data_IF_041487579247
#
_entry.id   IF_041487579247
#
_cell.length_a   1.000
_cell.length_b   1.000
_cell.length_c   1.000
_cell.angle_alpha   90.00
_cell.angle_beta   90.00
_cell.angle_gamma   90.00
#
_symmetry.space_group_name_H-M   'P 1'
#
loop_
_entity.id
_entity.type
_entity.pdbx_description
1 polymer ?
#
# COMPACT_ATOMS: atom_id res chain seq x y z
N UNK A 1 2.84 19.81 -9.50
CA UNK A 1 3.61 18.68 -8.94
C UNK A 1 2.84 18.40 -8.10
N UNK A 2 2.80 16.82 -8.33
CA UNK A 2 2.10 15.40 -7.69
C UNK A 2 2.85 14.48 -7.06
N UNK A 3 2.26 13.49 -6.43
CA UNK A 3 2.81 12.24 -5.46
C UNK A 3 1.50 11.76 -5.58
N UNK A 4 1.71 10.99 -5.91
CA UNK A 4 0.72 9.58 -6.22
C UNK A 4 1.55 7.92 -6.22
N UNK A 5 0.88 7.89 -4.89
CA UNK A 5 0.88 6.32 -3.90
C UNK A 5 -0.38 5.34 -5.25
N UNK A 6 0.36 4.53 -5.37
CA UNK A 6 -0.40 3.00 -6.18
C UNK A 6 -0.44 2.22 -5.41
N UNK A 7 -1.33 2.31 -4.67
CA UNK A 7 -1.30 0.98 -3.05
C UNK A 7 -2.29 0.06 -3.58
N UNK A 8 -2.54 -1.35 -3.75
CA UNK A 8 -2.96 -2.21 -3.82
C UNK A 8 -4.48 -2.35 -3.40
N UNK A 9 -4.57 -1.57 -1.95
CA UNK A 9 -5.92 -1.67 -1.50
C UNK A 9 -6.09 -0.09 -1.16
N UNK A 10 -5.27 0.91 -1.76
CA UNK A 10 -5.66 2.39 -1.45
C UNK A 10 -4.77 3.11 -2.55
N UNK A 11 -5.86 3.71 -3.32
CA UNK A 11 -4.64 4.80 -3.83
C UNK A 11 -4.73 6.60 -3.16
N UNK A 12 -3.60 6.85 -3.45
CA UNK A 12 -3.38 8.33 -2.45
C UNK A 12 -2.99 9.35 -2.72
N UNK A 13 -3.46 10.24 -3.42
CA UNK A 13 -2.86 11.64 -4.25
C UNK A 13 -2.30 13.17 -3.43
N UNK A 14 -1.32 13.56 -3.57
CA UNK A 14 -0.76 14.55 -2.17
C UNK A 14 -0.58 15.62 -3.58
N UNK A 15 -1.17 16.82 -3.13
CA UNK A 15 -0.55 18.17 -3.99
C UNK A 15 -0.62 19.20 -2.97
N UNK A 16 -0.05 20.24 -3.70
CA UNK A 16 -0.40 21.74 -2.80
C UNK A 16 -1.93 22.13 -2.28
N UNK A 17 -2.21 21.22 -2.89
CA UNK A 17 -4.58 21.53 -2.52
C UNK A 17 -4.28 20.06 -0.96
N UNK A 18 -4.02 19.91 -0.52
CA UNK A 18 -3.88 18.44 0.24
C UNK A 18 -3.77 17.01 -0.36
N UNK A 19 -4.66 16.27 0.75
CA UNK A 19 -4.41 15.04 -0.12
C UNK A 19 -5.94 14.27 -0.55
N UNK A 20 -5.85 13.11 -1.11
CA UNK A 20 -7.43 12.84 -2.06
C UNK A 20 -6.82 11.26 -1.57
N UNK A 21 -7.81 10.44 -1.25
CA UNK A 21 -7.71 9.12 -1.33
C UNK A 21 -8.51 8.32 -1.84
N UNK A 22 -8.30 7.22 -2.39
CA UNK A 22 -9.59 6.59 -3.19
C UNK A 22 -9.09 4.82 -2.68
N UNK A 23 -10.06 4.25 -2.65
CA UNK A 23 -10.12 2.62 -2.50
C UNK A 23 -9.83 1.83 -4.02
N UNK A 24 -8.59 0.95 -4.03
CA UNK A 24 -8.67 0.24 -5.01
C UNK A 24 -9.85 -0.93 -5.39
N UNK A 25 -10.77 -0.63 -5.71
CA UNK A 25 -11.82 -1.57 -5.74
C UNK A 25 -12.90 -1.48 -6.70
N UNK A 26 -13.77 -2.16 -7.15
CA UNK A 26 -14.82 -1.97 -8.23
C UNK A 26 -15.21 -2.55 -8.12
N UNK A 27 -17.18 -2.35 -8.33
CA UNK A 27 -18.00 -3.45 -8.34
C UNK A 27 -18.82 -3.36 -9.71
N UNK A 28 -19.13 -4.58 -9.88
CA UNK A 28 -19.44 -5.12 -11.44
C UNK A 28 -21.11 -5.33 -11.36
N UNK A 29 -21.84 -3.85 -12.01
CA UNK A 29 -23.42 -4.53 -12.02
C UNK A 29 -23.91 -4.46 -13.20
N UNK A 30 -24.95 -4.93 -13.70
CA UNK A 30 -25.38 -5.14 -15.26
C UNK A 30 -26.41 -3.40 -15.20
N UNK A 31 -25.82 -3.00 -16.60
CA UNK A 31 -26.47 -1.77 -17.46
C UNK A 31 -27.62 -1.81 -17.50
N UNK A 32 -28.45 -0.98 -17.07
CA UNK A 32 -30.08 -0.51 -17.20
C UNK A 32 -29.86 0.72 -17.46
N UNK A 33 -31.33 1.21 -18.16
CA UNK A 33 -31.96 2.79 -18.18
C UNK A 33 -31.92 3.33 -16.33
N UNK A 34 -32.40 1.94 -15.51
CA UNK A 34 -32.53 2.22 -14.12
C UNK A 34 -31.35 2.67 -13.31
N UNK A 35 -30.46 1.50 -13.21
CA UNK A 35 -29.51 2.00 -12.61
C UNK A 35 -28.22 2.80 -13.06
N UNK A 36 -28.56 3.11 -14.61
CA UNK A 36 -27.57 4.34 -15.08
C UNK A 36 -28.03 5.58 -14.48
N UNK A 37 -29.38 5.70 -15.13
CA UNK A 37 -30.05 6.94 -13.88
C UNK A 37 -29.68 7.23 -12.54
N UNK A 38 -29.83 6.31 -11.44
CA UNK A 38 -29.51 6.65 -10.46
C UNK A 38 -28.34 6.55 -9.42
N UNK A 39 -27.45 5.72 -10.61
CA UNK A 39 -25.66 6.17 -9.84
C UNK A 39 -25.56 7.64 -10.80
N UNK A 40 -26.34 8.12 -11.89
CA UNK A 40 -25.42 9.65 -12.13
C UNK A 40 -26.58 11.14 -10.99
N UNK A 41 -28.00 10.32 -11.14
CA UNK A 41 -28.50 11.33 -9.43
C UNK A 41 -28.23 11.42 -8.37
N UNK A 42 -27.09 9.89 -7.80
CA UNK A 42 -26.85 10.14 -6.77
C UNK A 42 -24.74 10.48 -6.44
N UNK A 43 -24.89 10.68 -8.27
CA UNK A 43 -23.50 11.14 -8.26
C UNK A 43 -22.31 9.78 -7.77
N UNK A 44 -22.78 8.73 -8.09
CA UNK A 44 -21.58 7.54 -7.34
C UNK A 44 -20.51 7.58 -8.83
N UNK A 45 -19.32 7.61 -8.46
CA UNK A 45 -18.47 7.73 -9.76
C UNK A 45 -18.81 5.52 -10.16
N UNK A 46 -18.47 6.14 -11.39
CA UNK A 46 -18.60 4.46 -11.75
C UNK A 46 -17.78 4.59 -13.94
N UNK A 47 -17.47 3.17 -14.19
CA UNK A 47 -16.86 3.30 -15.32
C UNK A 47 -17.94 2.38 -15.93
N UNK A 48 -17.88 3.18 -17.91
CA UNK A 48 -18.83 1.70 -18.33
C UNK A 48 -18.15 1.13 -18.69
N UNK A 49 -17.73 -0.36 -19.05
CA UNK A 49 -17.10 -1.02 -20.46
C UNK A 49 -18.14 -2.26 -20.23
N UNK A 50 -17.92 -2.64 -21.75
CA UNK A 50 -18.78 -3.96 -22.44
C UNK A 50 -20.01 -3.50 -22.18
N UNK A 51 -20.92 -2.65 -21.55
CA UNK A 51 -22.33 -2.90 -21.45
C UNK A 51 -22.83 -3.25 -20.18
N UNK A 52 -21.16 -3.15 -19.49
CA UNK A 52 -21.82 -2.94 -17.91
C UNK A 52 -20.98 -1.54 -17.00
N UNK A 53 -21.45 -1.88 -16.09
CA UNK A 53 -21.37 -0.54 -14.99
C UNK A 53 -20.35 -0.90 -13.95
N UNK A 54 -19.19 -0.25 -13.75
CA UNK A 54 -17.94 -0.80 -12.92
C UNK A 54 -18.38 0.40 -11.59
N UNK A 55 -18.87 0.30 -10.31
CA UNK A 55 -19.08 1.53 -9.61
C UNK A 55 -17.27 1.24 -8.73
N UNK A 56 -16.84 2.49 -8.60
CA UNK A 56 -15.46 2.42 -8.03
C UNK A 56 -15.09 2.80 -7.19
N UNK A 57 -13.91 2.62 -6.03
CA UNK A 57 -13.55 2.91 -4.67
C UNK A 57 -14.75 3.04 -3.86
N UNK A 58 -14.87 3.65 -2.70
CA UNK A 58 -15.41 3.64 -1.53
C UNK A 58 -16.63 3.05 -2.09
N UNK A 59 -17.63 3.51 -3.10
CA UNK A 59 -19.00 3.26 -2.82
C UNK A 59 -19.32 1.40 -3.48
N UNK A 60 -18.19 1.23 -4.29
CA UNK A 60 -18.32 -0.38 -4.48
C UNK A 60 -18.80 -0.72 -3.56
N UNK A 61 -17.82 -0.72 -1.88
CA UNK A 61 -17.85 -1.28 -0.82
C UNK A 61 -19.30 -1.05 -0.03
N UNK A 62 -19.66 -0.12 -0.35
CA UNK A 62 -21.31 0.47 0.65
C UNK A 62 -22.27 -0.84 -0.62
N UNK A 63 -22.11 -0.46 -1.80
CA UNK A 63 -23.24 -1.09 -2.75
C UNK A 63 -22.98 -2.68 -2.66
N UNK A 64 -21.55 -3.31 -2.51
CA UNK A 64 -21.61 -4.52 -2.57
C UNK A 64 -22.26 -5.23 -1.19
N UNK A 65 -22.49 -4.19 -0.45
CA UNK A 65 -23.61 -4.59 1.12
C UNK A 65 -24.65 -4.59 0.65
N UNK A 66 -25.15 -3.60 0.14
CA UNK A 66 -26.84 -3.66 -0.50
C UNK A 66 -27.08 -4.75 -0.77
N UNK A 67 -25.93 -5.38 -2.02
CA UNK A 67 -26.45 -6.00 -3.28
C UNK A 67 -26.36 -7.29 -2.43
N UNK A 68 -26.19 -7.78 -1.50
CA UNK A 68 -25.73 -9.31 -1.00
C UNK A 68 -24.62 -9.49 -0.86
N UNK A 69 -23.50 -8.95 -0.28
CA UNK A 69 -22.10 -9.24 -0.56
C UNK A 69 -21.69 -9.83 -1.81
N UNK A 70 -22.17 -8.98 -2.94
CA UNK A 70 -21.40 -9.73 -4.01
C UNK A 70 -19.60 -9.26 -4.29
N UNK A 71 -19.27 -9.94 -4.47
CA UNK A 71 -17.66 -10.19 -4.71
C UNK A 71 -16.89 -8.93 -5.52
N UNK A 72 -16.16 -8.16 -4.50
CA UNK A 72 -15.57 -7.12 -5.23
C UNK A 72 -14.18 -7.14 -5.81
N UNK A 73 -14.01 -6.56 -7.10
CA UNK A 73 -12.94 -6.64 -7.88
C UNK A 73 -12.05 -5.72 -7.32
N UNK A 74 -10.58 -6.13 -7.54
CA UNK A 74 -9.17 -4.97 -7.54
C UNK A 74 -8.68 -4.92 -8.92
N UNK A 75 -8.51 -3.45 -9.35
CA UNK A 75 -7.52 -3.69 -10.28
C UNK A 75 -6.47 -4.02 -10.05
N UNK A 76 -5.59 -4.47 -9.05
CA UNK A 76 -4.39 -4.65 -8.62
C UNK A 76 -4.68 -5.59 -7.41
N UNK A 77 -3.66 -6.69 -7.24
CA UNK A 77 -3.31 -7.74 -5.99
C UNK A 77 -2.10 -8.08 -6.50
N UNK A 78 -1.84 -8.25 -4.79
CA UNK A 78 -0.86 -8.71 -4.03
C UNK A 78 0.36 -7.40 -4.84
N UNK A 79 0.33 -6.43 -4.96
CA UNK A 79 1.52 -4.99 -5.10
C UNK A 79 1.19 -4.67 -6.74
N UNK A 80 0.61 -5.53 -7.58
CA UNK A 80 0.56 -5.31 -9.25
C UNK A 80 -0.28 -5.79 -9.44
N UNK A 81 -0.63 -5.24 -10.87
CA UNK A 81 -1.94 -5.14 -11.80
C UNK A 81 -2.58 -6.67 -11.47
N UNK A 82 -3.81 -6.88 -11.34
CA UNK A 82 -4.87 -8.24 -11.66
C UNK A 82 -4.42 -9.05 -13.27
N UNK A 83 -3.60 -9.54 -13.15
CA UNK A 83 -3.82 -10.24 -14.85
C UNK A 83 -4.86 -10.85 -14.68
N UNK A 84 -5.84 -11.63 -13.76
CA UNK A 84 -6.93 -12.24 -14.01
C UNK A 84 -8.39 -11.17 -14.07
N UNK A 85 -8.07 -9.97 -13.76
CA UNK A 85 -9.33 -8.73 -13.86
C UNK A 85 -8.67 -8.36 -15.24
N UNK A 86 -10.15 -8.53 -16.62
CA UNK A 86 -9.81 -8.27 -18.06
C UNK A 86 -9.96 -6.49 -17.80
N UNK A 87 -11.14 -6.22 -16.37
CA UNK A 87 -11.47 -4.54 -16.43
C UNK A 87 -10.42 -3.51 -15.97
N UNK A 88 -9.32 -4.08 -15.59
CA UNK A 88 -8.44 -3.67 -14.56
C UNK A 88 -8.08 -2.23 -15.22
N UNK A 89 -7.19 -2.09 -16.37
CA UNK A 89 -6.79 -1.15 -16.78
C UNK A 89 -7.51 0.38 -16.86
N UNK A 90 -8.81 -0.10 -17.87
CA UNK A 90 -9.71 1.38 -17.56
C UNK A 90 -10.50 1.94 -16.70
N UNK A 91 -10.69 0.68 -15.75
CA UNK A 91 -11.30 1.20 -13.92
C UNK A 91 -9.68 1.85 -12.85
N UNK A 92 -8.34 1.52 -13.34
CA UNK A 92 -7.01 2.27 -12.74
C UNK A 92 -7.15 3.00 -13.08
N UNK A 93 -7.09 3.69 -14.47
CA UNK A 93 -7.42 4.67 -15.22
C UNK A 93 -8.14 5.98 -14.45
N UNK A 94 -9.29 6.07 -14.54
CA UNK A 94 -10.48 6.34 -14.02
C UNK A 94 -10.20 6.77 -12.24
N UNK A 95 -10.06 5.75 -12.02
CA UNK A 95 -9.37 6.14 -10.38
C UNK A 95 -8.44 6.69 -10.28
N UNK A 96 -7.30 6.76 -10.97
CA UNK A 96 -6.01 7.61 -10.66
C UNK A 96 -6.51 9.45 -11.70
N UNK A 97 -7.30 9.12 -12.45
CA UNK A 97 -8.28 10.19 -13.28
C UNK A 97 -9.17 11.05 -12.10
N UNK A 98 -9.77 10.13 -11.47
CA UNK A 98 -10.70 10.93 -10.27
C UNK A 98 -9.96 11.58 -9.16
N UNK A 99 -8.40 10.77 -8.93
CA UNK A 99 -7.47 11.85 -7.97
C UNK A 99 -6.72 12.90 -8.39
N UNK A 100 -6.01 12.64 -9.54
CA UNK A 100 -4.99 13.26 -9.93
C UNK A 100 -5.53 14.65 -11.15
N UNK A 101 -6.55 14.28 -11.79
CA UNK A 101 -7.29 15.15 -12.85
C UNK A 101 -6.14 15.08 -14.19
N UNK A 102 -6.57 15.79 -15.21
CA UNK A 102 -5.91 15.77 -15.98
C UNK A 102 -4.88 17.10 -16.01
N UNK A 103 -3.55 17.12 -16.12
CA UNK A 103 -2.49 17.97 -16.21
C UNK A 103 -3.08 19.37 -16.77
N UNK A 104 -3.21 20.19 -16.00
CA UNK A 104 -3.34 21.58 -15.86
C UNK A 104 -2.02 22.40 -16.69
N UNK A 105 -0.95 21.88 -16.24
CA UNK A 105 0.15 22.69 -17.59
C UNK A 105 0.86 21.84 -17.80
N UNK A 106 1.95 22.00 -18.97
CA UNK A 106 2.33 21.45 -19.79
C UNK A 106 3.80 21.03 -19.29
N UNK A 107 4.32 19.23 -19.35
CA UNK A 107 5.23 18.56 -18.54
C UNK A 107 4.60 18.71 -17.04
N UNK A 108 3.67 19.22 -16.21
CA UNK A 108 3.15 18.62 -14.78
C UNK A 108 3.62 17.92 -14.71
N UNK A 109 4.49 17.61 -13.73
CA UNK A 109 5.23 16.58 -12.87
C UNK A 109 4.34 15.72 -11.82
N UNK A 110 4.14 14.68 -12.13
CA UNK A 110 4.13 13.09 -11.10
C UNK A 110 5.01 12.50 -10.99
N UNK A 111 5.45 12.47 -9.70
CA UNK A 111 5.77 11.30 -9.31
C UNK A 111 4.96 9.86 -8.26
N UNK A 112 5.02 8.58 -9.35
CA UNK A 112 4.13 7.79 -8.51
C UNK A 112 5.04 6.83 -7.96
N UNK A 113 4.53 5.89 -6.69
CA UNK A 113 5.38 4.62 -6.24
C UNK A 113 4.98 3.36 -6.98
N UNK A 114 6.19 2.71 -7.17
CA UNK A 114 6.06 1.23 -7.59
C UNK A 114 6.80 0.25 -6.92
N UNK A 115 6.47 -1.14 -6.39
CA UNK A 115 6.53 -1.84 -5.17
C UNK A 115 8.54 -2.33 -5.76
N UNK A 116 9.07 -2.47 -4.91
CA UNK A 116 10.39 -3.67 -5.12
C UNK A 116 10.06 -4.42 -5.58
N UNK A 117 11.55 -5.09 -6.19
CA UNK A 117 11.09 -6.16 -5.99
C UNK A 117 10.78 -7.73 -4.99
N UNK A 118 10.26 -8.29 -5.68
CA UNK A 118 9.88 -9.45 -4.43
C UNK A 118 10.65 -10.62 -4.69
N UNK A 119 11.48 -10.59 -3.38
CA UNK A 119 12.48 -12.01 -3.12
C UNK A 119 11.69 -13.17 -2.76
N UNK A 120 10.39 -13.22 -3.00
CA UNK A 120 9.80 -14.34 -2.13
C UNK A 120 9.03 -15.06 -3.61
N UNK A 121 9.21 -14.11 -4.70
CA UNK A 121 7.67 -14.75 -5.37
C UNK A 121 8.49 -14.02 -6.26
N UNK A 122 8.08 -15.05 -8.04
CA UNK A 122 8.82 -14.19 -9.32
C UNK A 122 7.58 -13.52 -9.68
N UNK A 123 7.64 -12.29 -9.91
CA UNK A 123 6.43 -11.31 -10.80
C UNK A 123 7.22 -9.86 -11.44
N UNK A 124 6.81 -9.53 -12.15
CA UNK A 124 7.14 -8.83 -13.33
C UNK A 124 6.40 -7.42 -12.55
N UNK A 125 7.88 -6.45 -12.22
CA UNK A 125 7.16 -5.43 -11.70
C UNK A 125 7.53 -4.26 -12.69
N UNK A 126 8.43 -4.57 -13.72
CA UNK A 126 8.24 -3.39 -15.03
C UNK A 126 7.38 -3.33 -15.55
N UNK A 127 6.01 -4.96 -16.51
CA UNK A 127 5.03 -4.38 -16.71
C UNK A 127 3.94 -3.49 -15.96
N UNK A 128 4.12 -3.65 -14.38
CA UNK A 128 2.97 -2.86 -14.05
C UNK A 128 3.53 -1.19 -13.55
N UNK A 129 4.69 -1.25 -13.49
CA UNK A 129 5.28 -0.08 -13.70
C UNK A 129 4.81 0.97 -15.31
N UNK A 130 5.37 0.30 -16.08
CA UNK A 130 4.87 1.12 -17.72
C UNK A 130 3.55 1.08 -17.87
N UNK A 131 2.55 0.17 -17.20
CA UNK A 131 1.23 0.14 -17.35
C UNK A 131 1.01 1.45 -16.29
N UNK A 132 1.32 1.92 -15.68
CA UNK A 132 1.08 2.75 -14.31
C UNK A 132 1.06 4.30 -15.06
N UNK A 133 3.49 4.02 -15.95
CA UNK A 133 3.57 5.34 -16.58
C UNK A 133 2.46 5.47 -17.88
N UNK A 134 1.99 4.70 -18.50
CA UNK A 134 1.16 5.11 -20.05
C UNK A 134 0.16 5.37 -19.33
N UNK A 135 -0.52 5.19 -18.27
CA UNK A 135 -2.31 6.19 -17.55
C UNK A 135 -1.97 7.54 -17.29
N UNK A 136 -0.64 7.32 -17.06
CA UNK A 136 -0.19 8.79 -16.28
C UNK A 136 0.25 9.69 -17.44
N UNK A 137 1.54 9.27 -18.56
CA UNK A 137 1.34 10.07 -19.29
C UNK A 137 0.18 10.57 -20.20
N UNK A 138 -1.00 9.34 -20.42
CA UNK A 138 -2.10 9.77 -21.15
C UNK A 138 -2.79 10.88 -20.72
N UNK A 139 -2.54 11.55 -18.91
CA UNK A 139 -3.60 12.74 -18.55
C UNK A 139 -2.42 13.41 -18.91
N UNK A 140 -1.57 13.59 -19.40
CA UNK A 140 -0.93 15.13 -19.70
C UNK A 140 0.55 15.08 -18.93
N UNK A 141 0.46 14.47 -17.84
CA UNK A 141 1.63 14.22 -16.93
C UNK A 141 3.19 13.73 -17.69
N UNK A 142 4.34 14.91 -17.16
CA UNK A 142 5.45 14.11 -16.92
C UNK A 142 5.69 13.13 -15.62
N UNK A 143 5.85 11.59 -16.40
CA UNK A 143 5.43 10.62 -14.91
C UNK A 143 6.19 10.02 -14.95
N UNK A 144 7.47 10.09 -13.52
CA UNK A 144 8.15 9.37 -12.83
C UNK A 144 7.86 8.22 -11.80
N UNK A 145 8.38 7.59 -11.78
CA UNK A 145 8.40 6.37 -11.11
C UNK A 145 9.14 6.28 -9.71
N UNK A 146 9.00 6.27 -8.60
CA UNK A 146 10.22 5.83 -7.36
C UNK A 146 9.38 4.34 -6.69
N UNK A 147 10.66 3.80 -6.55
CA UNK A 147 10.13 3.03 -4.87
C UNK A 147 9.43 2.97 -3.96
N UNK A 148 8.71 2.52 -3.53
CA UNK A 148 7.54 2.19 -2.57
C UNK A 148 7.90 3.02 -0.53
N UNK A 149 9.26 1.80 -0.55
CA UNK A 149 9.73 1.92 0.51
C UNK A 149 10.87 4.02 0.48
N UNK A 150 11.41 3.33 -0.47
CA UNK A 150 12.34 5.38 -1.04
C UNK A 150 11.32 6.24 -0.58
N UNK A 151 10.25 6.20 -1.22
CA UNK A 151 9.31 7.02 -1.10
C UNK A 151 8.82 7.31 0.54
N UNK A 152 8.74 6.27 0.88
CA UNK A 152 8.22 6.05 2.88
C UNK A 152 9.64 6.97 3.42
N UNK A 153 10.49 6.63 2.91
CA UNK A 153 12.04 7.34 3.61
C UNK A 153 12.01 8.52 3.33
N UNK A 154 11.77 9.28 2.20
CA UNK A 154 11.85 10.53 1.87
C UNK A 154 10.35 11.25 2.86
N UNK A 155 9.90 10.79 3.34
CA UNK A 155 8.68 11.47 4.13
C UNK A 155 9.01 11.16 5.95
N UNK A 156 9.91 10.04 6.18
CA UNK A 156 9.93 9.79 7.27
C UNK A 156 10.87 9.80 8.27
N UNK A 157 12.62 9.88 7.17
CA UNK A 157 13.92 9.77 7.75
C UNK A 157 14.34 11.36 7.67
N UNK A 158 13.62 12.48 6.99
CA UNK A 158 14.33 14.23 7.51
C UNK A 158 15.49 14.29 8.42
N UNK A 159 14.71 13.53 9.29
CA UNK A 159 15.28 13.95 11.00
C UNK A 159 16.49 13.04 10.96
N UNK A 160 16.60 12.52 10.39
CA UNK A 160 17.86 11.27 10.53
C UNK A 160 18.88 11.69 9.54
N UNK A 161 18.15 13.12 8.89
CA UNK A 161 19.65 12.47 7.65
C UNK A 161 19.37 12.35 6.30
N UNK A 162 18.26 11.75 6.22
CA UNK A 162 17.61 10.63 5.12
C UNK A 162 18.58 9.03 5.11
N UNK A 163 18.75 9.14 6.57
CA UNK A 163 19.44 7.57 6.72
C UNK A 163 18.58 6.84 7.58
N UNK A 164 18.64 5.43 7.28
CA UNK A 164 17.89 4.67 8.14
C UNK A 164 17.21 3.45 7.28
N UNK A 165 15.74 2.55 7.91
CA UNK A 165 15.38 1.50 7.46
C UNK A 165 14.05 2.34 7.04
N UNK A 166 13.68 2.34 6.08
CA UNK A 166 12.19 2.40 6.07
C UNK A 166 11.43 1.26 5.32
N UNK A 167 10.34 0.93 6.01
CA UNK A 167 9.16 -0.32 5.69
C UNK A 167 7.95 0.14 5.42
N UNK A 168 7.42 0.11 4.41
CA UNK A 168 5.92 -0.03 4.08
C UNK A 168 5.29 -1.31 4.00
N UNK A 169 4.29 -1.61 4.59
CA UNK A 169 3.48 -2.18 4.87
C UNK A 169 1.97 -1.65 4.40
N UNK A 170 2.46 -2.47 3.26
CA UNK A 170 1.02 -2.51 2.45
C UNK A 170 -0.11 -3.00 2.31
N UNK A 171 -1.31 -3.63 1.39
CA UNK A 171 -2.37 -4.49 1.35
C UNK A 171 -1.51 -5.87 0.80
N UNK A 172 -0.81 -5.39 -0.55
CA UNK A 172 -0.55 -6.62 -1.42
C UNK A 172 1.31 -6.89 -1.27
N UNK A 173 2.03 -6.15 -0.76
CA UNK A 173 3.24 -6.00 -0.49
C UNK A 173 3.49 -5.70 0.56
N UNK A 174 5.02 -6.10 1.61
CA UNK A 174 6.01 -5.01 2.08
C UNK A 174 6.86 -4.97 1.40
N UNK A 175 7.25 -3.23 1.31
CA UNK A 175 8.42 -3.26 0.83
C UNK A 175 9.39 -2.52 1.78
N UNK A 176 10.80 -2.64 1.66
CA UNK A 176 11.51 -1.90 2.04
C UNK A 176 13.02 -1.65 1.67
N UNK A 177 13.64 -0.03 1.96
CA UNK A 177 14.45 0.05 1.55
C UNK A 177 15.62 0.30 2.94
N UNK A 178 16.68 0.39 2.56
CA UNK A 178 17.79 0.70 3.54
C UNK A 178 18.95 2.10 2.34
N UNK A 179 18.44 3.16 4.02
CA UNK A 179 18.91 4.33 2.83
C UNK A 179 20.01 4.95 3.72
N UNK A 180 21.24 5.71 3.05
CA UNK A 180 22.38 6.35 4.02
C UNK A 180 22.11 7.82 2.70
N UNK A 181 22.49 8.65 3.53
CA UNK A 181 22.28 10.38 3.01
C UNK A 181 21.10 10.51 2.23
N UNK A 182 20.31 9.73 1.90
CA UNK A 182 18.98 9.70 0.51
C UNK A 182 19.31 8.98 -0.86
N UNK A 183 20.37 8.03 -0.48
CA UNK A 183 20.74 6.93 -1.59
C UNK A 183 20.28 5.79 -0.78
N UNK A 184 19.65 5.08 -1.97
CA UNK A 184 19.13 3.45 -1.28
C UNK A 184 20.58 2.60 -1.86
N UNK A 185 20.78 2.11 -0.32
CA UNK A 185 22.00 1.00 -0.37
C UNK A 185 21.20 -0.18 -0.39
N UNK A 186 19.88 -0.82 -0.31
CA UNK A 186 19.47 -1.92 -0.46
C UNK A 186 17.96 -1.60 -0.68
N UNK A 187 17.27 -2.50 -1.81
CA UNK A 187 15.63 -2.20 -1.21
C UNK A 187 15.15 -3.74 -2.18
N UNK A 188 14.02 -3.91 -1.43
CA UNK A 188 13.04 -5.31 -2.03
C UNK A 188 12.10 -5.58 -1.54
N UNK A 189 10.64 -6.39 -1.64
CA UNK A 189 9.68 -6.30 -0.91
C UNK A 189 9.92 -8.28 -0.92
N UNK A 190 8.62 -8.38 -0.34
CA UNK A 190 7.99 -9.40 0.15
C UNK A 190 6.22 -9.52 -0.05
N UNK A 191 6.33 -10.78 -0.76
CA UNK A 191 4.69 -10.90 -0.70
C UNK A 191 3.67 -11.40 0.50
N UNK A 192 3.84 -11.47 1.49
CA UNK A 192 3.57 -11.28 2.65
C UNK A 192 2.97 -10.04 3.52
N UNK A 193 1.84 -9.44 2.88
CA UNK A 193 1.69 -8.10 3.51
C UNK A 193 0.32 -8.50 4.06
N UNK A 194 -0.37 -7.18 4.14
CA UNK A 194 -2.21 -7.46 4.34
C UNK A 194 -3.17 -7.88 3.53
N UNK A 195 -3.09 -8.37 2.66
CA UNK A 195 -4.07 -9.27 1.43
C UNK A 195 -3.53 -10.95 2.41
N UNK A 196 -2.40 -11.37 2.24
CA UNK A 196 -2.01 -12.38 3.28
C UNK A 196 -2.59 -12.79 4.64
N UNK A 197 -2.56 -11.62 5.08
CA UNK A 197 -3.72 -11.94 6.74
C UNK A 197 -4.41 -11.89 6.17
N UNK A 198 -5.51 -11.55 5.59
CA UNK A 198 -6.86 -11.77 5.43
C UNK A 198 -7.25 -13.09 4.96
N UNK A 199 -6.48 -13.27 4.06
CA UNK A 199 -6.57 -14.65 2.93
C UNK A 199 -6.76 -16.14 4.10
N UNK A 200 -5.59 -15.92 4.92
CA UNK A 200 -4.74 -17.02 6.02
C UNK A 200 -6.52 -17.47 7.25
N UNK A 201 -6.42 -15.67 7.77
CA UNK A 201 -7.77 -15.72 8.81
C UNK A 201 -8.91 -16.12 8.30
N UNK A 202 -9.06 -15.79 6.83
CA UNK A 202 -10.52 -16.37 6.22
C UNK A 202 -10.61 -17.91 5.92
N UNK A 203 -9.52 -18.38 5.37
CA UNK A 203 -9.45 -20.49 5.29
C UNK A 203 -9.70 -20.59 7.05
N UNK A 204 -8.77 -19.99 7.90
CA UNK A 204 -9.04 -20.46 8.82
C UNK A 204 -10.00 -20.18 9.91
N UNK A 205 -10.62 -19.20 9.54
CA UNK A 205 -11.96 -19.21 11.23
C UNK A 205 -13.26 -19.38 9.81
N UNK A 206 -13.04 -19.70 8.66
CA UNK A 206 -14.26 -20.34 7.64
C UNK A 206 -15.05 -18.91 7.05
N UNK A 207 -14.32 -17.94 6.86
CA UNK A 207 -14.73 -16.55 7.05
C UNK A 207 -14.60 -15.74 5.50
N UNK A 208 -15.07 -15.19 4.43
CA UNK A 208 -14.36 -14.29 3.08
C UNK A 208 -13.88 -13.71 4.05
N UNK A 209 -12.56 -13.03 2.70
CA UNK A 209 -11.48 -12.37 3.13
C UNK A 209 -11.96 -10.82 2.81
N UNK A 210 -12.77 -10.52 2.21
CA UNK A 210 -13.52 -9.22 3.03
C UNK A 210 -14.34 -8.99 4.45
N UNK A 211 -14.31 -10.47 5.04
CA UNK A 211 -14.63 -10.44 6.36
C UNK A 211 -13.38 -9.91 7.34
N UNK A 212 -12.79 -10.69 6.70
CA UNK A 212 -10.84 -10.97 7.61
C UNK A 212 -11.13 -9.45 7.77
N UNK A 213 -10.92 -8.42 6.42
CA UNK A 213 -10.32 -6.91 6.53
C UNK A 213 -10.56 -6.25 7.07
N UNK A 214 -12.23 -6.53 7.27
CA UNK A 214 -13.16 -5.60 8.02
C UNK A 214 -12.83 -5.70 9.28
N UNK A 215 -12.39 -6.83 9.68
CA UNK A 215 -12.44 -7.39 11.24
C UNK A 215 -10.39 -6.54 11.70
N UNK A 216 -9.99 -7.04 10.92
CA UNK A 216 -8.31 -6.14 10.78
C UNK A 216 -8.42 -4.57 10.45
N UNK A 217 -9.40 -4.35 10.33
CA UNK A 217 -9.43 -2.81 10.04
C UNK A 217 -10.34 -2.07 10.71
N UNK A 218 -11.31 -2.68 12.09
CA UNK A 218 -12.14 -2.50 12.49
C UNK A 218 -11.20 -1.12 13.82
N UNK A 219 -10.38 -1.72 14.17
CA UNK A 219 -9.99 -0.58 15.21
C UNK A 219 -10.29 -0.99 16.90
N UNK A 220 -11.50 -1.48 16.91
CA UNK A 220 -12.21 -2.06 18.12
C UNK A 220 -10.82 -3.06 19.09
N UNK A 221 -9.92 -3.55 18.56
CA UNK A 221 -9.51 -4.41 19.23
C UNK A 221 -7.82 -4.04 19.46
N UNK A 222 -6.80 -4.78 19.73
CA UNK A 222 -5.79 -4.75 19.64
C UNK A 222 -4.93 -6.22 19.74
N UNK A 223 -3.50 -6.09 18.74
CA UNK A 223 -2.79 -7.21 18.96
C UNK A 223 -1.28 -7.17 19.33
N UNK A 224 -1.71 -6.51 20.12
CA UNK A 224 -0.38 -6.09 21.59
C UNK A 224 -0.01 -7.25 21.65
N UNK A 225 1.44 -7.58 22.47
CA UNK A 225 1.80 -8.93 22.58
C UNK A 225 1.26 -9.17 24.36
N UNK A 226 0.79 -7.92 25.12
CA UNK A 226 1.73 -8.32 26.89
C UNK A 226 -0.03 -7.83 26.85
N UNK A 227 -1.43 -7.73 25.90
CA UNK A 227 -2.53 -7.40 25.98
C UNK A 227 -3.34 -8.06 26.93
N UNK A 228 -4.21 -7.99 27.81
CA UNK A 228 -5.14 -8.72 28.47
C UNK A 228 -6.30 -8.71 28.43
N UNK A 229 -6.81 -8.00 26.88
CA UNK A 229 -7.79 -7.66 25.92
C UNK A 229 -8.05 -8.98 25.38
N UNK A 230 -10.00 -9.51 25.93
CA UNK A 230 -10.29 -10.67 25.26
C UNK A 230 -10.54 -10.65 23.79
N UNK A 231 -10.17 -11.43 23.09
CA UNK A 231 -10.09 -11.34 21.28
C UNK A 231 -11.62 -11.99 21.30
N UNK A 232 -11.95 -12.00 20.21
CA UNK A 232 -12.61 -12.93 18.79
C UNK A 232 -11.60 -13.81 18.93
N UNK A 233 -12.04 -15.10 17.98
CA UNK A 233 -11.20 -16.41 17.35
C UNK A 233 -11.20 -15.54 16.15
N UNK A 234 -11.36 -14.71 15.50
CA UNK A 234 -11.08 -14.31 14.04
C UNK A 234 -9.99 -12.70 14.60
N UNK A 235 -9.89 -12.19 15.72
CA UNK A 235 -9.45 -11.18 15.80
C UNK A 235 -8.07 -11.96 16.98
N UNK A 236 -7.62 -12.75 17.63
CA UNK A 236 -7.01 -13.56 17.45
C UNK A 236 -6.07 -14.23 16.19
N UNK A 237 -6.62 -14.46 15.76
CA UNK A 237 -6.19 -15.56 14.02
C UNK A 237 -5.30 -14.05 13.53
N UNK A 238 -6.27 -13.11 13.40
CA UNK A 238 -5.36 -11.68 12.99
C UNK A 238 -3.94 -11.41 13.74
N UNK A 239 -4.16 -11.39 15.11
CA UNK A 239 -3.15 -11.17 15.84
C UNK A 239 -1.75 -12.13 15.71
N UNK A 240 -2.09 -13.56 15.63
CA UNK A 240 -1.36 -14.53 15.04
C UNK A 240 -0.39 -14.54 13.76
N UNK A 241 -1.20 -14.03 12.64
CA UNK A 241 -0.67 -13.66 11.30
C UNK A 241 0.11 -12.35 10.98
N UNK A 242 0.08 -11.44 12.39
CA UNK A 242 0.64 -10.53 12.17
C UNK A 242 1.97 -10.31 12.82
N UNK A 243 1.74 -11.73 13.43
CA UNK A 243 2.95 -11.74 14.29
C UNK A 243 3.72 -12.80 13.13
N UNK A 244 3.74 -13.15 12.78
CA UNK A 244 4.08 -14.79 11.80
C UNK A 244 4.93 -13.98 10.72
N UNK A 245 3.70 -12.54 10.15
CA UNK A 245 4.27 -12.08 8.97
C UNK A 245 5.25 -11.20 9.21
N UNK A 246 5.40 -10.88 10.64
CA UNK A 246 6.42 -9.82 11.05
C UNK A 246 8.00 -10.64 11.17
N UNK A 247 7.80 -11.51 11.87
CA UNK A 247 8.95 -12.42 12.00
C UNK A 247 9.43 -13.20 10.60
N UNK A 248 8.73 -13.39 9.73
CA UNK A 248 8.90 -13.49 8.38
C UNK A 248 9.79 -12.49 7.16
N UNK A 249 8.99 -11.41 7.89
CA UNK A 249 9.90 -10.12 7.13
C UNK A 249 11.03 -9.63 7.67
N UNK A 250 10.86 -9.82 9.11
CA UNK A 250 13.16 -9.57 9.88
C UNK A 250 13.42 -10.64 9.38
N UNK A 251 13.20 -12.14 9.17
CA UNK A 251 14.02 -12.76 8.87
C UNK A 251 14.85 -12.45 7.39
N UNK A 252 13.56 -12.27 6.42
CA UNK A 252 14.32 -11.93 5.34
C UNK A 252 15.21 -10.70 4.85
N UNK A 253 14.78 -9.89 6.16
CA UNK A 253 16.03 -8.74 6.24
C UNK A 253 17.38 -9.15 6.41
N UNK A 254 17.31 -9.59 7.82
CA UNK A 254 18.54 -10.86 8.17
C UNK A 254 19.18 -11.38 7.21
N UNK A 255 18.74 -12.13 6.41
CA UNK A 255 19.14 -13.19 4.68
C UNK A 255 19.79 -11.90 4.15
N UNK A 256 18.92 -10.78 3.52
CA UNK A 256 19.43 -10.11 2.53
C UNK A 256 20.95 -9.73 3.30
N UNK A 257 21.10 -9.13 4.36
CA UNK A 257 22.04 -8.46 5.02
C UNK A 257 22.99 -9.59 4.69
N UNK A 258 23.33 -11.22 5.09
CA UNK A 258 24.34 -11.81 4.96
C UNK A 258 24.64 -12.04 3.95
N UNK A 259 23.91 -11.84 2.76
CA UNK A 259 23.94 -11.61 1.32
C UNK A 259 24.39 -10.53 0.79
N UNK A 260 24.59 -9.95 1.48
CA UNK A 260 24.70 -8.22 0.42
C UNK A 260 25.68 -7.68 0.86
N UNK A 261 26.75 -7.28 0.25
CA UNK A 261 27.76 -6.16 1.02
C UNK A 261 26.95 -5.02 1.40
N UNK A 262 26.77 -4.77 2.67
CA UNK A 262 26.59 -3.67 3.41
C UNK A 262 26.93 -2.50 3.51
N UNK A 263 26.94 -0.88 3.58
CA UNK A 263 27.65 -0.08 4.13
C UNK A 263 27.62 -0.07 5.36
N UNK A 264 29.25 0.27 6.48
CA UNK A 264 29.43 -0.01 7.28
C UNK A 264 28.59 1.67 8.12
N UNK A 265 26.90 1.61 9.11
CA UNK A 265 26.86 2.50 9.24
C UNK A 265 28.06 3.20 10.25
N UNK A 266 27.58 4.19 10.57
CA UNK A 266 28.90 4.78 11.89
C UNK A 266 28.24 4.61 13.01
N UNK A 267 27.18 5.33 12.72
CA UNK A 267 25.95 5.61 14.48
C UNK A 267 24.92 4.66 14.18
N UNK A 268 23.84 4.02 15.07
CA UNK A 268 22.56 3.36 15.11
C UNK A 268 21.90 4.09 14.29
N UNK A 269 20.51 3.68 13.54
CA UNK A 269 20.12 3.98 12.15
C UNK A 269 18.60 3.91 13.58
N UNK A 270 17.54 4.78 12.47
CA UNK A 270 16.06 4.52 12.43
C UNK A 270 15.44 3.32 11.91
N UNK A 271 14.30 2.68 12.45
CA UNK A 271 13.31 1.74 11.84
C UNK A 271 12.29 2.84 11.53
N UNK A 272 11.50 3.03 10.82
CA UNK A 272 10.77 3.62 9.95
C UNK A 272 9.49 2.79 9.34
N UNK A 273 8.12 2.48 9.95
CA UNK A 273 7.28 1.81 9.49
C UNK A 273 5.96 2.84 9.06
N UNK A 274 5.65 2.57 7.50
CA UNK A 274 4.16 2.94 7.81
C UNK A 274 3.34 2.12 6.50
N UNK A 275 2.88 2.92 5.92
CA UNK A 275 1.65 2.05 5.35
C UNK A 275 -0.06 1.33 5.96
N UNK A 276 -0.83 1.04 4.76
CA UNK A 276 -2.20 1.00 6.24
C UNK A 276 -2.46 -0.69 6.88
N UNK A 277 -1.29 -1.59 6.56
CA UNK A 277 -0.92 -2.58 7.32
C UNK A 277 -0.48 -2.69 8.39
N UNK A 278 0.03 -1.65 8.90
CA UNK A 278 0.58 -0.93 9.96
C UNK A 278 -0.08 -0.24 11.20
N UNK A 279 -1.53 0.18 10.85
CA UNK A 279 -2.13 0.76 11.57
C UNK A 279 -3.27 -0.09 12.58
N UNK A 280 -3.22 -1.25 12.49
CA UNK A 280 -3.95 -2.02 13.34
C UNK A 280 -3.27 -1.52 14.84
N UNK A 281 -3.99 -1.51 15.63
CA UNK A 281 -4.03 -1.00 16.92
C UNK A 281 -2.76 -2.13 17.79
N UNK A 282 -1.76 -2.13 18.04
CA UNK A 282 -0.61 -3.11 18.96
C UNK A 282 0.31 -3.37 17.45
N UNK A 283 0.10 -2.94 16.80
CA UNK A 283 1.22 -3.38 15.46
C UNK A 283 2.65 -2.66 16.01
N UNK A 284 2.90 -2.03 16.42
CA UNK A 284 4.35 -1.29 16.68
C UNK A 284 4.72 -2.25 18.25
N UNK A 285 4.08 -2.38 18.91
CA UNK A 285 4.40 -3.39 19.73
C UNK A 285 4.78 -5.13 19.55
N UNK A 286 3.94 -5.60 18.54
CA UNK A 286 3.90 -7.15 17.94
C UNK A 286 5.41 -6.79 16.91
N UNK A 287 5.73 -5.60 16.67
CA UNK A 287 7.00 -5.85 15.55
C UNK A 287 7.97 -5.25 16.70
N UNK A 288 8.27 -4.46 17.74
CA UNK A 288 8.97 -4.28 18.57
C UNK A 288 9.00 -6.03 19.16
N UNK A 289 8.56 -6.56 19.98
CA UNK A 289 8.69 -8.01 20.32
C UNK A 289 8.97 -8.84 19.65
N UNK A 290 8.86 -8.79 18.11
CA UNK A 290 9.12 -10.17 17.15
C UNK A 290 10.78 -9.62 17.05
N UNK A 291 11.51 -8.01 16.98
CA UNK A 291 12.42 -7.77 16.93
C UNK A 291 13.50 -8.27 17.68
N UNK A 292 12.98 -8.07 18.98
CA UNK A 292 14.08 -8.00 20.37
C UNK A 292 14.26 -9.58 19.89
N UNK A 293 13.40 -10.40 19.75
CA UNK A 293 13.99 -12.19 19.59
C UNK A 293 14.60 -12.43 18.91
N UNK A 294 15.04 -11.47 17.57
CA UNK A 294 16.24 -11.40 16.17
C UNK A 294 17.54 -10.88 16.68
N UNK A 295 18.30 -11.37 16.22
CA UNK A 295 19.94 -10.76 16.22
C UNK A 295 19.62 -9.93 15.02
N UNK A 296 19.82 -8.67 15.28
CA UNK A 296 19.60 -7.92 14.39
C UNK A 296 21.20 -7.50 13.65
N UNK A 297 21.54 -7.37 12.32
CA UNK A 297 22.98 -7.23 11.80
C UNK A 297 23.15 -5.52 11.87
N UNK A 298 22.16 -4.65 12.43
CA UNK A 298 22.58 -3.21 12.47
C UNK A 298 22.47 -2.62 13.81
N UNK A 299 22.49 -1.51 14.22
CA UNK A 299 22.61 -1.14 15.77
C UNK A 299 21.68 -0.08 15.10
N UNK A 300 19.83 -0.47 15.83
CA UNK A 300 19.09 0.56 15.86
C UNK A 300 18.86 1.35 17.22
N UNK A 301 18.77 2.64 16.97
CA UNK A 301 18.30 4.04 17.38
C UNK A 301 16.64 3.65 17.85
N UNK A 302 16.06 3.68 17.44
CA UNK A 302 14.35 3.52 17.57
C UNK A 302 13.89 2.83 16.47
N UNK A 303 12.66 2.73 16.61
CA UNK A 303 11.31 1.77 15.60
C UNK A 303 10.21 2.81 15.99
N UNK A 304 9.95 3.20 15.45
CA UNK A 304 8.52 4.11 15.09
C UNK A 304 7.47 4.25 14.01
N UNK A 305 5.95 4.02 14.10
CA UNK A 305 5.66 4.27 13.19
C UNK A 305 5.60 5.72 12.65
N UNK A 306 5.45 5.92 11.47
CA UNK A 306 5.70 7.12 10.55
C UNK A 306 4.37 8.35 11.10
N UNK A 307 4.39 9.26 11.11
CA UNK A 307 3.32 10.19 11.27
C UNK A 307 2.39 10.26 9.88
N UNK A 308 0.69 9.82 9.88
CA UNK A 308 -0.41 9.31 9.39
C UNK A 308 0.72 8.19 8.59
N UNK A 309 0.36 7.20 8.94
CA UNK A 309 1.26 5.66 7.63
C UNK A 309 1.01 5.48 6.59
N UNK A 310 -0.80 5.74 6.78
CA UNK A 310 -1.43 5.65 4.83
C UNK A 310 -1.34 6.53 3.98
N UNK A 311 -0.65 7.44 4.23
CA UNK A 311 -0.11 8.55 3.26
C UNK A 311 0.89 8.82 3.29
N UNK A 312 2.40 8.66 4.32
CA UNK A 312 3.22 8.72 4.17
C UNK A 312 4.31 8.43 2.93
N UNK A 313 3.61 7.23 1.59
CA UNK A 313 4.17 7.04 0.67
C UNK A 313 3.92 7.75 -0.11
N UNK A 314 2.64 8.48 -0.33
CA UNK A 314 2.41 9.70 -1.71
C UNK A 314 3.62 10.90 -0.89
N UNK A 315 3.18 11.53 0.29
CA UNK A 315 3.93 12.36 0.86
C UNK A 315 5.21 12.27 0.32
N UNK A 316 5.96 11.31 0.42
CA UNK A 316 7.30 10.80 0.15
C UNK A 316 7.16 11.41 -1.84
N UNK A 317 6.40 10.73 -2.18
CA UNK A 317 6.59 10.84 -3.81
C UNK A 317 6.22 12.25 -4.49
N UNK A 318 5.85 12.85 -3.17
CA UNK A 318 5.18 14.72 -3.22
C UNK A 318 6.87 14.93 -3.27
N UNK A 319 7.50 14.89 -2.45
CA UNK A 319 8.84 15.45 -1.52
C UNK A 319 9.81 15.27 -3.18
N UNK A 320 10.07 13.82 -3.19
CA UNK A 320 10.90 13.99 -4.75
C UNK A 320 10.32 14.18 -5.94
N UNK A 321 8.94 14.93 -6.01
CA UNK A 321 8.56 15.63 -7.14
C UNK A 321 8.75 17.21 -6.70
N UNK A 322 9.30 17.82 -5.87
CA UNK A 322 9.67 18.99 -5.48
C UNK A 322 11.52 19.18 -5.52
N UNK A 323 12.30 17.83 -4.93
CA UNK A 323 13.26 18.24 -5.24
C UNK A 323 14.28 18.12 -6.40
N UNK A 324 13.28 17.45 -7.88
CA UNK A 324 13.74 17.44 -8.55
C UNK A 324 14.05 19.52 -9.66
N UNK A 325 13.33 20.42 -8.82
CA UNK A 325 12.99 21.56 -9.54
C UNK A 325 14.09 22.20 -9.00
N UNK A 326 15.38 21.87 -8.11
CA UNK A 326 16.40 22.61 -7.93
C UNK A 326 17.75 22.13 -8.22
#
# INVERSE_FOLDING_TARGET
MKGLDCGTGNFVAVDENGMRLQRNAFLTIDKTTTTTRQLNLLKVPYVEINNRLHIIGKKAYEYAQVFGNKELSRPMSQGLLNPTEQDAFPVLREIILGLVGKAEKEKERIVYCVPGKPIDKVQEVNYHEDVLKQIIDSLGYEARAINEAIALGLAGLQTAGLTGISISMGAGMCNLAIMYAGMSTLEFSVAKSGDWIDENVARDCGISSAKAQYIKEAGDYTIAPTSDVERTREQQAVKTYYEAMVRYLLSNIANQFASTSMPNFPDAVPIIIGGGSSMVNGFIDVFKDQFQQKQFPLEISEIKLVDEPLTAVARGCYVEAQLEEN
#
